data_IF_653833359238
#
_entry.id   IF_653833359238
#
_cell.length_a   1.000
_cell.length_b   1.000
_cell.length_c   1.000
_cell.angle_alpha   90.00
_cell.angle_beta   90.00
_cell.angle_gamma   90.00
#
_symmetry.space_group_name_H-M   'P 1'
#
loop_
_entity.id
_entity.type
_entity.pdbx_description
1 polymer ?
#
# COMPACT_ATOMS: atom_id res chain seq x y z
N UNK A 1 -13.63 -3.83 -2.69
CA UNK A 1 -14.14 -3.39 -3.89
C UNK A 1 -14.78 -4.27 -4.82
N UNK A 2 -14.98 -5.45 -4.66
CA UNK A 2 -15.41 -6.57 -4.94
C UNK A 2 -16.87 -6.43 -5.59
N UNK A 3 -17.63 -5.95 -4.56
CA UNK A 3 -19.47 -5.77 -5.17
C UNK A 3 -19.20 -4.91 -6.29
N UNK A 4 -18.36 -3.75 -6.19
CA UNK A 4 -18.34 -2.94 -7.05
C UNK A 4 -18.22 -3.29 -8.88
N UNK A 5 -17.70 -4.99 -8.73
CA UNK A 5 -17.20 -5.39 -9.78
C UNK A 5 -18.40 -6.74 -10.23
N UNK A 6 -19.13 -6.41 -9.34
CA UNK A 6 -20.48 -7.81 -8.97
C UNK A 6 -20.27 -8.85 -8.65
N UNK A 7 -19.39 -8.97 -8.13
CA UNK A 7 -19.21 -10.56 -7.14
C UNK A 7 -19.00 -10.30 -5.70
N UNK A 8 -19.09 -11.78 -5.80
CA UNK A 8 -19.83 -12.29 -4.04
C UNK A 8 -18.59 -11.56 -3.44
N UNK A 9 -18.43 -11.01 -1.62
CA UNK A 9 -17.24 -11.36 -0.79
C UNK A 9 -17.26 -12.85 -0.39
N UNK A 10 -15.62 -12.99 -0.35
CA UNK A 10 -15.75 -13.97 0.23
C UNK A 10 -15.44 -13.73 1.68
N UNK A 11 -16.51 -14.41 2.97
CA UNK A 11 -16.74 -14.28 4.33
C UNK A 11 -15.13 -14.34 4.51
N UNK A 12 -14.77 -15.64 4.80
CA UNK A 12 -13.72 -15.83 5.25
C UNK A 12 -12.46 -14.65 5.10
N UNK A 13 -12.41 -15.01 4.28
CA UNK A 13 -11.37 -13.50 3.78
C UNK A 13 -11.74 -12.13 4.06
N UNK A 14 -12.92 -12.03 4.00
CA UNK A 14 -13.46 -10.70 4.83
C UNK A 14 -12.87 -10.86 6.18
N UNK A 15 -13.50 -11.66 6.87
CA UNK A 15 -12.69 -11.81 8.31
C UNK A 15 -11.43 -11.22 8.56
N UNK A 16 -10.75 -12.37 8.06
CA UNK A 16 -9.30 -12.06 7.78
C UNK A 16 -8.66 -10.92 7.72
N UNK A 17 -9.45 -9.71 6.99
CA UNK A 17 -9.18 -8.39 6.38
C UNK A 17 -9.52 -7.52 7.66
N UNK A 18 -10.54 -7.85 8.30
CA UNK A 18 -11.06 -7.33 9.78
C UNK A 18 -10.07 -7.34 10.24
N UNK A 19 -9.37 -8.65 10.19
CA UNK A 19 -8.52 -9.00 12.05
C UNK A 19 -7.49 -8.48 11.45
N UNK A 20 -6.55 -8.06 10.19
CA UNK A 20 -5.81 -6.89 9.88
C UNK A 20 -6.23 -5.50 10.17
N UNK A 21 -6.91 -5.49 9.68
CA UNK A 21 -7.56 -3.79 10.16
C UNK A 21 -7.48 -3.66 11.50
N UNK A 22 -7.99 -4.94 12.28
CA UNK A 22 -7.67 -4.43 13.61
C UNK A 22 -6.57 -4.09 14.42
N UNK A 23 -5.44 -5.34 13.61
CA UNK A 23 -4.15 -5.55 14.22
C UNK A 23 -3.74 -3.81 13.66
N UNK A 24 -3.73 -3.01 12.78
CA UNK A 24 -3.74 -1.63 12.33
C UNK A 24 -3.87 -0.66 13.26
N UNK A 25 -5.27 -0.77 13.51
CA UNK A 25 -5.90 -0.19 14.29
C UNK A 25 -5.14 0.64 15.55
N UNK A 26 -4.76 -1.07 15.80
CA UNK A 26 -3.74 -1.18 17.73
C UNK A 26 -2.71 -0.58 17.64
N UNK A 27 -1.62 -0.79 16.43
CA UNK A 27 -0.76 -0.16 15.78
C UNK A 27 -1.18 1.41 16.20
N UNK A 28 -1.87 1.65 16.07
CA UNK A 28 -2.29 3.49 16.04
C UNK A 28 -2.67 4.41 17.23
N UNK A 29 -2.99 3.68 17.67
CA UNK A 29 -3.67 4.20 19.12
C UNK A 29 -2.84 4.88 20.23
N UNK A 30 -1.35 4.46 20.10
CA UNK A 30 -0.31 5.41 20.80
C UNK A 30 0.09 6.59 20.22
N UNK A 31 -0.38 6.81 19.08
CA UNK A 31 -0.48 8.16 18.52
C UNK A 31 -1.85 8.76 18.43
N UNK A 32 -2.72 8.50 18.61
CA UNK A 32 -4.09 9.24 18.77
C UNK A 32 -3.68 10.02 19.61
N UNK A 33 -3.11 9.98 20.57
CA UNK A 33 -2.93 11.16 22.20
C UNK A 33 -2.70 12.39 21.76
N UNK A 34 -1.68 12.58 20.33
CA UNK A 34 -1.37 13.92 20.25
C UNK A 34 -2.18 14.76 19.69
N UNK A 35 -3.45 14.79 19.64
CA UNK A 35 -4.11 15.74 19.43
C UNK A 35 -4.55 15.65 18.14
N UNK A 36 -5.99 15.85 17.67
CA UNK A 36 -6.55 15.69 16.29
C UNK A 36 -6.30 17.48 16.11
N UNK A 37 -5.30 17.73 15.78
CA UNK A 37 -5.38 19.22 14.85
C UNK A 37 -6.26 18.81 13.30
N UNK A 38 -6.82 19.73 12.93
CA UNK A 38 -7.09 20.22 11.85
C UNK A 38 -6.23 19.77 10.21
N UNK A 39 -5.43 19.74 10.61
CA UNK A 39 -4.00 19.36 10.03
C UNK A 39 -4.61 17.54 9.75
N UNK A 40 -4.39 17.14 10.55
CA UNK A 40 -4.66 15.23 10.63
C UNK A 40 -5.49 15.22 10.51
N UNK A 41 -6.65 15.50 10.67
CA UNK A 41 -8.27 14.97 10.12
C UNK A 41 -7.95 15.40 8.71
N UNK A 42 -7.75 16.42 7.75
CA UNK A 42 -7.40 16.25 6.30
C UNK A 42 -6.50 15.23 5.75
N UNK A 43 -4.98 14.99 6.43
CA UNK A 43 -4.25 14.07 5.85
C UNK A 43 -5.05 12.85 6.37
N UNK A 44 -5.80 12.61 6.79
CA UNK A 44 -6.67 11.06 7.41
C UNK A 44 -7.52 11.09 6.09
N UNK A 45 -8.30 11.92 5.90
CA UNK A 45 -9.50 11.55 4.29
C UNK A 45 -8.51 11.46 3.34
N UNK A 46 -7.73 12.53 2.86
CA UNK A 46 -6.98 12.05 2.01
C UNK A 46 -6.41 11.11 1.77
N UNK A 47 -5.74 10.41 2.93
CA UNK A 47 -5.53 8.95 2.75
C UNK A 47 -6.08 7.61 2.69
N UNK A 48 -7.56 7.93 3.01
CA UNK A 48 -8.86 7.58 3.10
C UNK A 48 -8.88 7.58 1.42
N UNK A 49 -9.28 8.47 0.85
CA UNK A 49 -9.45 8.66 -0.78
C UNK A 49 -8.46 7.48 -1.33
N UNK A 50 -7.01 8.06 -0.66
CA UNK A 50 -6.26 7.28 -1.84
C UNK A 50 -6.50 6.08 -1.23
N UNK A 51 -6.96 5.01 -0.47
CA UNK A 51 -6.82 4.27 0.20
C UNK A 51 -8.19 3.32 -0.64
N UNK A 52 -8.90 4.25 -1.39
CA UNK A 52 -9.97 3.84 -2.34
C UNK A 52 -9.48 4.08 -3.98
N UNK A 53 -8.80 4.91 -4.50
CA UNK A 53 -8.38 5.17 -5.33
C UNK A 53 -7.53 4.43 -6.20
N UNK A 54 -6.67 3.79 -5.28
CA UNK A 54 -5.31 3.36 -6.00
C UNK A 54 -6.08 1.45 -6.28
N UNK A 55 -6.28 0.79 -5.31
CA UNK A 55 -6.58 -0.57 -5.50
C UNK A 55 -7.76 -0.25 -6.80
N UNK A 56 -8.54 0.59 -6.83
CA UNK A 56 -9.30 0.66 -8.17
C UNK A 56 -9.27 1.06 -9.22
N UNK A 57 -8.26 1.94 -9.19
CA UNK A 57 -7.46 2.27 -10.26
C UNK A 57 -6.64 0.81 -11.21
N UNK A 58 -5.87 0.37 -10.16
CA UNK A 58 -5.57 -1.11 -10.34
C UNK A 58 -6.05 -1.85 -11.50
N UNK A 59 -7.35 -2.16 -10.34
CA UNK A 59 -8.52 -3.80 -10.68
C UNK A 59 -8.73 -2.76 -12.49
N UNK A 60 -9.30 -1.52 -12.32
CA UNK A 60 -9.53 -1.01 -13.92
C UNK A 60 -8.48 -0.90 -14.88
N UNK A 61 -7.31 -0.88 -14.24
CA UNK A 61 -6.42 -0.94 -15.86
C UNK A 61 -6.04 -2.41 -15.93
N UNK A 62 -6.07 -3.25 -15.01
CA UNK A 62 -5.97 -4.57 -15.05
C UNK A 62 -6.94 -5.15 -16.01
N UNK A 63 -7.92 -4.91 -15.92
CA UNK A 63 -9.44 -5.08 -16.86
C UNK A 63 -8.87 -4.57 -18.15
N UNK A 64 -8.91 -3.14 -18.27
CA UNK A 64 -8.70 -2.14 -19.84
C UNK A 64 -7.37 -2.99 -20.35
N UNK A 65 -5.89 -3.42 -19.86
CA UNK A 65 -4.66 -4.11 -20.35
C UNK A 65 -5.29 -5.73 -20.81
N UNK A 66 -6.44 -5.98 -20.32
CA UNK A 66 -6.53 -7.54 -21.32
C UNK A 66 -6.66 -7.41 -22.67
N UNK A 67 -6.86 -6.19 -23.09
CA UNK A 67 -7.60 -6.58 -24.36
C UNK A 67 -6.06 -5.93 -25.30
N UNK A 68 -5.34 -5.54 -24.45
CA UNK A 68 -3.95 -4.77 -25.54
C UNK A 68 -2.77 -5.46 -24.96
N UNK A 69 -2.86 -6.34 -24.50
CA UNK A 69 -1.43 -7.72 -24.28
C UNK A 69 -0.45 -6.85 -23.71
N UNK A 70 -0.64 -5.62 -22.79
CA UNK A 70 0.81 -4.97 -22.23
C UNK A 70 1.71 -5.76 -21.33
N UNK A 71 2.34 -5.49 -21.56
CA UNK A 71 3.36 -6.45 -20.30
C UNK A 71 3.33 -5.75 -19.04
N UNK A 72 3.88 -6.47 -18.07
CA UNK A 72 3.79 -5.33 -16.71
C UNK A 72 4.53 -4.46 -16.43
N UNK A 73 5.73 -3.98 -17.57
CA UNK A 73 6.60 -3.09 -17.36
C UNK A 73 5.86 -2.33 -18.31
N UNK A 74 5.80 -2.34 -19.15
CA UNK A 74 4.74 -1.31 -20.20
C UNK A 74 3.46 -0.31 -19.54
N UNK A 75 2.84 -1.51 -18.63
CA UNK A 75 1.92 -1.19 -17.84
C UNK A 75 2.51 0.20 -17.04
N UNK A 76 3.49 -0.48 -15.79
CA UNK A 76 3.88 0.70 -15.02
C UNK A 76 4.69 1.89 -15.58
N UNK A 77 5.20 1.55 -17.26
CA UNK A 77 5.55 2.79 -17.44
C UNK A 77 4.67 3.65 -17.77
N UNK A 78 3.41 3.34 -18.32
CA UNK A 78 2.27 4.13 -19.03
C UNK A 78 1.45 4.76 -18.03
N UNK A 79 2.01 3.70 -16.46
CA UNK A 79 0.89 5.12 -15.17
C UNK A 79 1.76 6.13 -14.86
N UNK A 80 3.53 5.52 -15.04
CA UNK A 80 4.44 7.11 -14.60
C UNK A 80 4.75 7.68 -15.28
N UNK A 81 4.53 7.81 -17.04
CA UNK A 81 4.24 8.47 -18.06
C UNK A 81 2.86 9.74 -17.58
N UNK A 82 2.14 8.82 -17.81
CA UNK A 82 0.52 9.51 -17.80
C UNK A 82 0.85 10.42 -16.46
N UNK A 83 1.20 10.25 -14.87
CA UNK A 83 1.21 10.52 -13.62
C UNK A 83 2.46 11.76 -13.74
N UNK A 84 3.40 11.60 -14.54
CA UNK A 84 4.58 12.68 -14.35
C UNK A 84 4.27 13.92 -14.58
N UNK A 85 3.30 14.15 -15.73
CA UNK A 85 2.66 16.26 -16.03
C UNK A 85 2.05 16.59 -14.58
N UNK A 86 1.71 15.48 -13.92
CA UNK A 86 1.28 16.39 -12.47
C UNK A 86 1.94 16.48 -11.59
N UNK A 87 2.72 15.45 -11.10
CA UNK A 87 4.57 15.58 -10.40
C UNK A 87 5.23 16.48 -10.88
N UNK A 88 5.32 16.79 -12.18
CA UNK A 88 6.32 17.85 -12.39
C UNK A 88 5.31 19.42 -12.05
N UNK A 89 4.24 19.60 -12.32
CA UNK A 89 3.62 20.70 -12.10
C UNK A 89 3.69 21.03 -10.10
N UNK A 90 3.69 20.17 -9.28
CA UNK A 90 3.69 20.06 -8.56
C UNK A 90 5.20 19.85 -7.63
N UNK A 91 5.90 20.21 -8.41
CA UNK A 91 7.37 20.15 -8.36
C UNK A 91 7.36 21.48 -8.04
N UNK A 92 7.40 22.55 -9.21
CA UNK A 92 7.35 23.45 -9.46
C UNK A 92 6.77 24.34 -8.07
N UNK A 93 5.08 23.88 -7.82
CA UNK A 93 5.23 24.68 -6.17
C UNK A 93 6.27 24.33 -4.99
N UNK A 94 6.30 23.39 -4.84
CA UNK A 94 7.20 22.88 -4.07
C UNK A 94 8.52 23.36 -3.60
N UNK A 95 9.36 24.18 -4.94
CA UNK A 95 10.28 24.55 -5.35
C UNK A 95 10.12 25.62 -4.99
N UNK A 96 9.15 26.39 -5.32
CA UNK A 96 9.17 28.12 -5.17
C UNK A 96 8.50 28.19 -3.41
N UNK A 97 7.92 26.88 -2.75
CA UNK A 97 7.95 26.99 -1.39
C UNK A 97 8.77 27.07 -0.53
N UNK A 98 9.47 26.03 -0.65
CA UNK A 98 10.38 25.26 -0.13
C UNK A 98 11.80 25.26 -0.44
N UNK A 99 12.24 25.68 -1.74
CA UNK A 99 13.53 25.63 -2.21
C UNK A 99 13.61 24.48 -2.90
N UNK A 100 14.91 24.53 -3.44
CA UNK A 100 15.65 23.20 -4.05
C UNK A 100 15.88 22.42 -3.02
N UNK A 101 15.91 20.68 -3.30
CA UNK A 101 15.91 19.39 -2.28
C UNK A 101 17.47 19.22 -2.04
N UNK A 102 17.86 19.17 -0.66
CA UNK A 102 19.61 18.88 -0.85
C UNK A 102 19.86 17.53 -1.54
N UNK A 103 21.28 17.73 -1.52
CA UNK A 103 21.90 16.41 -2.18
C UNK A 103 21.45 14.97 -1.51
N UNK A 104 21.43 14.79 0.02
CA UNK A 104 20.93 14.04 0.81
C UNK A 104 19.49 13.68 0.69
N UNK A 105 18.55 14.67 0.69
CA UNK A 105 17.08 14.26 0.35
C UNK A 105 16.81 13.52 -1.54
N UNK A 106 17.74 14.20 -2.33
CA UNK A 106 17.83 13.41 -3.53
C UNK A 106 18.14 12.23 -3.66
N UNK A 107 19.40 11.74 -2.70
CA UNK A 107 19.93 10.37 -2.65
C UNK A 107 18.90 9.88 -2.10
N UNK A 108 18.10 9.76 -1.32
CA UNK A 108 17.03 9.13 -0.19
C UNK A 108 16.04 9.24 -1.35
N UNK A 109 15.28 9.99 -2.04
CA UNK A 109 14.29 9.74 -3.36
C UNK A 109 14.89 8.76 -4.08
N UNK A 110 15.78 9.02 -4.34
CA UNK A 110 16.45 8.04 -5.39
C UNK A 110 16.47 6.26 -5.38
N UNK A 111 16.79 6.53 -4.44
CA UNK A 111 16.87 4.96 -3.44
C UNK A 111 15.05 4.42 -3.26
N UNK A 112 14.77 5.00 -2.72
CA UNK A 112 13.06 4.97 -2.48
C UNK A 112 12.24 4.67 -3.68
N UNK A 113 12.30 5.83 -5.08
CA UNK A 113 12.25 5.57 -6.33
C UNK A 113 12.78 4.61 -7.23
N UNK A 114 13.99 3.88 -7.27
CA UNK A 114 14.10 2.35 -7.55
C UNK A 114 13.82 1.00 -6.98
N UNK A 115 14.10 0.83 -5.55
CA UNK A 115 13.71 0.05 -4.95
C UNK A 115 12.36 -0.12 -5.07
N UNK A 116 11.32 0.97 -4.25
CA UNK A 116 10.30 0.95 -3.99
C UNK A 116 9.39 1.35 -5.30
N UNK A 117 9.68 2.38 -5.82
CA UNK A 117 9.03 3.27 -7.04
C UNK A 117 9.08 1.75 -8.18
N UNK A 118 10.02 1.11 -8.34
CA UNK A 118 10.65 0.08 -9.54
C UNK A 118 10.12 -1.27 -9.49
N UNK A 119 11.16 -1.71 -8.52
CA UNK A 119 11.66 -3.49 -8.10
C UNK A 119 10.42 -3.60 -7.41
N UNK A 120 9.69 -2.85 -6.48
CA UNK A 120 8.64 -3.54 -5.23
C UNK A 120 7.32 -3.56 -6.49
N UNK A 121 7.14 -2.16 -6.96
CA UNK A 121 5.92 -1.90 -8.00
C UNK A 121 6.28 -3.17 -8.98
N UNK A 122 6.74 -3.38 -9.65
CA UNK A 122 7.11 -4.47 -10.77
C UNK A 122 6.90 -5.43 -10.37
N UNK A 123 7.03 -5.87 -9.14
CA UNK A 123 7.12 -7.30 -8.20
C UNK A 123 5.65 -7.73 -8.16
N UNK A 124 5.48 -6.44 -7.55
CA UNK A 124 3.47 -6.55 -6.53
C UNK A 124 2.72 -6.72 -8.35
N UNK A 125 2.96 -5.94 -9.39
CA UNK A 125 2.20 -5.90 -10.85
C UNK A 125 2.18 -7.38 -11.61
N UNK A 126 3.65 -7.92 -11.40
CA UNK A 126 3.60 -9.70 -11.98
C UNK A 126 2.89 -9.99 -10.96
N UNK A 127 3.13 -10.21 -9.73
CA UNK A 127 2.21 -11.10 -8.59
C UNK A 127 0.51 -10.94 -8.83
N UNK A 128 0.21 -10.12 -8.77
CA UNK A 128 -1.09 -9.62 -9.37
C UNK A 128 -1.70 -9.99 -10.68
N UNK A 129 -0.70 -10.00 -11.56
CA UNK A 129 -0.82 -10.37 -12.74
C UNK A 129 -0.85 -12.42 -13.17
N UNK A 130 -0.26 -12.37 -12.29
CA UNK A 130 -0.56 -14.61 -12.02
C UNK A 130 -1.36 -14.75 -11.39
N UNK A 131 -2.07 -14.06 -10.57
CA UNK A 131 -3.22 -14.21 -9.75
C UNK A 131 -4.63 -13.69 -10.36
N UNK A 132 -4.54 -12.87 -11.56
CA UNK A 132 -5.59 -11.58 -11.93
C UNK A 132 -6.78 -13.01 -12.49
N UNK A 133 -6.81 -14.10 -12.41
CA UNK A 133 -8.19 -14.59 -12.96
C UNK A 133 -8.88 -15.62 -11.67
N UNK A 134 -7.64 -15.13 -10.41
CA UNK A 134 -8.48 -15.78 -9.16
C UNK A 134 -8.46 -14.55 -8.41
N UNK A 135 -9.76 -13.99 -8.25
CA UNK A 135 -10.30 -13.25 -7.41
C UNK A 135 -9.75 -13.37 -5.67
N UNK A 136 -9.84 -14.53 -5.10
CA UNK A 136 -9.43 -15.21 -3.44
C UNK A 136 -7.88 -14.95 -3.79
N UNK A 137 -6.94 -15.27 -4.68
CA UNK A 137 -5.90 -15.17 -4.77
C UNK A 137 -5.49 -13.93 -4.88
N UNK A 138 -6.04 -13.10 -5.92
CA UNK A 138 -6.02 -11.64 -6.11
C UNK A 138 -5.82 -10.90 -4.44
N UNK A 139 -7.20 -10.94 -3.72
CA UNK A 139 -6.93 -10.46 -2.55
C UNK A 139 -6.03 -10.91 -1.55
N UNK A 140 -5.41 -12.07 -1.81
CA UNK A 140 -4.39 -12.76 -0.94
C UNK A 140 -3.06 -11.62 -1.07
N UNK A 141 -2.98 -11.69 -2.49
CA UNK A 141 -1.91 -10.49 -2.98
C UNK A 141 -1.85 -9.31 -2.84
N UNK A 142 -2.69 -9.07 -2.19
CA UNK A 142 -3.34 -7.42 -1.69
C UNK A 142 -3.01 -6.90 -0.45
N UNK A 143 -4.14 -8.65 -0.09
CA UNK A 143 -3.37 -8.52 1.54
C UNK A 143 -1.93 -8.23 1.73
N UNK A 144 -0.84 -8.90 1.17
CA UNK A 144 0.36 -9.09 1.75
C UNK A 144 0.91 -7.64 1.52
N UNK A 145 0.58 -6.54 1.32
CA UNK A 145 0.54 -5.39 1.24
C UNK A 145 0.85 -4.65 2.86
N UNK A 146 -0.45 -5.21 3.54
CA UNK A 146 -0.35 -4.78 4.72
C UNK A 146 1.12 -5.70 5.66
N UNK A 147 1.59 -6.20 4.81
CA UNK A 147 2.94 -6.97 5.22
C UNK A 147 4.25 -5.62 5.92
N UNK A 148 3.81 -4.59 4.76
CA UNK A 148 4.71 -3.05 4.73
C UNK A 148 4.95 -2.65 6.13
N UNK A 149 3.96 -2.79 6.82
CA UNK A 149 3.39 -2.06 8.32
C UNK A 149 5.00 -2.83 9.43
N UNK A 150 5.02 -4.08 9.09
CA UNK A 150 5.83 -5.01 9.90
C UNK A 150 7.38 -4.64 9.14
N UNK A 151 7.81 -4.80 7.94
CA UNK A 151 8.76 -4.38 7.40
C UNK A 151 9.42 -2.82 8.09
N UNK A 152 8.35 -1.58 7.81
CA UNK A 152 8.60 -0.32 8.13
C UNK A 152 8.68 0.19 9.44
N UNK A 153 8.32 -1.46 10.50
CA UNK A 153 8.71 -1.25 12.09
C UNK A 153 10.07 -1.56 12.33
N UNK A 154 10.51 -2.79 11.73
CA UNK A 154 11.78 -3.74 11.76
C UNK A 154 12.63 -2.61 11.29
N UNK A 155 12.52 -2.05 9.80
CA UNK A 155 13.38 -1.22 9.24
C UNK A 155 13.72 0.51 10.38
N UNK A 156 12.72 0.89 10.79
CA UNK A 156 12.98 1.62 11.58
C UNK A 156 13.84 1.65 12.63
N UNK A 157 13.62 0.26 13.58
CA UNK A 157 14.29 -0.19 14.96
C UNK A 157 15.53 -0.30 14.54
N UNK A 158 16.00 -1.37 13.88
CA UNK A 158 17.04 -1.23 13.54
C UNK A 158 18.33 -0.37 12.63
N UNK A 159 17.21 0.77 11.65
CA UNK A 159 18.47 1.01 10.84
C UNK A 159 18.32 2.78 11.07
N UNK A 160 16.89 3.43 11.58
CA UNK A 160 16.72 4.62 11.80
C UNK A 160 16.58 4.95 13.75
N UNK A 161 17.08 3.80 14.18
CA UNK A 161 16.65 4.17 15.80
C UNK A 161 15.83 4.44 16.42
N UNK A 162 14.95 3.83 15.39
CA UNK A 162 13.32 4.14 16.80
C UNK A 162 12.75 3.59 17.28
N UNK A 163 12.00 3.98 18.79
CA UNK A 163 11.89 3.77 19.63
C UNK A 163 11.08 2.43 19.28
N UNK A 164 11.37 1.16 20.35
CA UNK A 164 10.47 -0.41 19.48
C UNK A 164 9.10 0.28 20.48
N UNK A 165 8.22 -0.80 18.96
CA UNK A 165 6.43 -0.53 19.36
C UNK A 165 6.42 -0.45 20.70
N UNK A 166 5.30 0.04 21.34
CA UNK A 166 4.74 0.33 23.29
C UNK A 166 3.79 -1.74 23.04
N UNK A 167 3.34 -1.89 23.86
CA UNK A 167 2.75 -3.13 23.97
C UNK A 167 1.62 -3.27 23.31
N UNK A 168 1.07 -2.56 23.05
CA UNK A 168 -0.02 -2.22 22.30
C UNK A 168 0.67 -2.56 20.23
N UNK A 169 1.28 -1.71 20.24
CA UNK A 169 2.13 -2.01 18.94
C UNK A 169 2.80 -3.19 18.62
N UNK A 170 3.14 -4.25 19.69
CA UNK A 170 3.31 -5.86 19.61
C UNK A 170 2.42 -6.32 19.31
N UNK A 171 0.81 -6.37 20.46
CA UNK A 171 0.18 -6.79 20.16
C UNK A 171 -0.89 -6.51 18.39
N UNK A 172 -0.69 -5.89 18.19
CA UNK A 172 -1.37 -5.47 16.66
C UNK A 172 -0.17 -5.76 15.70
N UNK A 173 0.88 -5.82 15.43
CA UNK A 173 2.24 -6.61 15.08
C UNK A 173 1.57 -8.27 14.93
N UNK A 174 1.69 -8.55 15.54
CA UNK A 174 0.90 -9.84 15.87
C UNK A 174 -0.37 -10.82 15.20
N UNK A 175 -1.12 -9.45 15.25
CA UNK A 175 -2.48 -9.68 14.82
C UNK A 175 -2.81 -9.45 13.54
N UNK A 176 -2.02 -8.54 12.73
CA UNK A 176 -1.79 -8.37 11.85
C UNK A 176 -0.95 -9.42 10.94
N UNK A 177 0.05 -10.04 11.51
CA UNK A 177 0.93 -11.53 10.62
C UNK A 177 -0.04 -12.66 10.73
N UNK A 178 -1.26 -12.87 12.13
CA UNK A 178 -1.97 -13.69 11.78
C UNK A 178 -3.13 -13.32 10.70
N UNK A 179 -3.59 -12.32 10.13
CA UNK A 179 -4.44 -12.13 9.77
C UNK A 179 -3.98 -12.41 8.38
N UNK A 180 -2.91 -11.63 8.11
CA UNK A 180 -2.16 -12.06 6.87
C UNK A 180 -1.77 -13.57 6.62
N UNK A 181 -1.50 -14.60 7.28
CA UNK A 181 -1.20 -16.03 7.26
C UNK A 181 -2.57 -16.65 7.17
N UNK A 182 -3.59 -16.49 8.47
CA UNK A 182 -4.79 -16.51 8.12
C UNK A 182 -5.64 -16.21 6.72
N UNK A 183 -5.48 -15.11 6.03
CA UNK A 183 -5.70 -14.99 4.48
C UNK A 183 -5.33 -15.65 3.56
N UNK A 184 -3.82 -16.16 3.95
CA UNK A 184 -2.99 -17.06 2.84
C UNK A 184 -4.02 -18.30 3.22
N UNK A 185 -3.27 -18.93 4.30
CA UNK A 185 -3.97 -20.58 4.40
C UNK A 185 -5.62 -20.79 4.07
N UNK A 186 -6.47 -19.74 4.10
CA UNK A 186 -7.97 -20.30 4.08
C UNK A 186 -8.05 -20.05 2.21
N UNK A 187 -7.35 -19.53 1.76
CA UNK A 187 -6.96 -19.54 0.26
C UNK A 187 -6.12 -20.32 -0.47
N UNK A 188 -5.69 -21.55 0.32
CA UNK A 188 -5.16 -22.49 -0.17
C UNK A 188 -5.76 -23.62 -0.35
N UNK A 189 -6.28 -23.46 0.94
CA UNK A 189 -7.50 -24.58 0.77
C UNK A 189 -9.01 -25.01 0.24
N UNK A 190 -9.13 -24.04 -0.70
CA UNK A 190 -10.46 -23.88 -1.56
C UNK A 190 -9.98 -24.46 -3.43
#
# INVERSE_FOLDING_TARGET
>A
LTPLFGQRVPGKQLLMTLVILLGIILIQIPYFGSGLGSGVVRASLLILLAAFAYPLGNRKMMVHCKQDQLSTTQRVLGMTLMSTPFWLLLSVFAVADAGLPSGGQILQSLIVAVFSGVVATLLFFEATNLVKHNHKQLAVVEATQAGEVLFTLLGGCLFLGDSLPSLLGFLGIAIVTIGIIGNSLLTGSD
#
